data_IF_654346890587
#
_entry.id   IF_654346890587
#
_cell.length_a   1.000
_cell.length_b   1.000
_cell.length_c   1.000
_cell.angle_alpha   90.00
_cell.angle_beta   90.00
_cell.angle_gamma   90.00
#
_symmetry.space_group_name_H-M   'P 1'
#
loop_
_entity.id
_entity.type
_entity.pdbx_description
1 polymer ?
#
# COMPACT_ATOMS: atom_id res chain seq x y z
N UNK A 1 -5.69 -40.05 -17.04
CA UNK A 1 -5.07 -40.87 -16.46
C UNK A 1 -3.54 -40.54 -15.98
N UNK A 2 -2.68 -40.06 -16.59
CA UNK A 2 -1.59 -38.84 -15.76
C UNK A 2 -2.14 -38.11 -15.45
N UNK A 3 -2.99 -37.20 -15.88
CA UNK A 3 -2.82 -35.83 -15.32
C UNK A 3 -2.97 -35.95 -13.45
N UNK A 4 -4.13 -37.32 -13.30
CA UNK A 4 -4.07 -37.20 -11.87
C UNK A 4 -3.26 -38.07 -11.01
N UNK A 5 -2.59 -38.79 -12.04
CA UNK A 5 -1.12 -39.48 -11.16
C UNK A 5 -0.16 -38.71 -10.96
N UNK A 6 0.11 -37.37 -12.23
CA UNK A 6 1.39 -36.59 -11.77
C UNK A 6 0.72 -35.38 -10.52
N UNK A 7 -0.68 -35.31 -10.16
CA UNK A 7 -1.62 -34.06 -9.39
C UNK A 7 -1.42 -34.92 -7.78
N UNK A 8 -1.39 -36.24 -7.78
CA UNK A 8 -1.04 -36.90 -6.56
C UNK A 8 -0.10 -37.00 -6.45
N UNK A 9 0.61 -37.29 -7.41
CA UNK A 9 2.54 -37.35 -6.94
C UNK A 9 3.21 -36.27 -6.38
N UNK A 10 2.92 -35.40 -7.34
CA UNK A 10 3.57 -33.58 -6.77
C UNK A 10 2.95 -33.13 -5.55
N UNK A 11 1.61 -33.01 -5.35
CA UNK A 11 0.58 -32.25 -4.34
C UNK A 11 1.50 -33.09 -3.20
N UNK A 12 1.11 -34.30 -3.21
CA UNK A 12 2.35 -34.64 -1.53
C UNK A 12 4.13 -34.54 -1.37
N UNK A 13 4.35 -33.77 -2.42
CA UNK A 13 6.02 -33.01 -2.14
C UNK A 13 5.65 -31.63 -1.28
N UNK A 14 6.40 -31.97 0.05
CA UNK A 14 5.71 -30.75 1.00
C UNK A 14 6.91 -29.36 0.67
N UNK A 15 7.67 -29.68 0.11
CA UNK A 15 9.20 -28.48 0.11
C UNK A 15 9.01 -28.41 -1.62
N UNK A 16 8.52 -26.85 -1.63
CA UNK A 16 8.24 -26.38 -2.53
C UNK A 16 9.62 -26.44 -3.99
N UNK A 17 10.88 -26.09 -3.41
CA UNK A 17 11.87 -26.47 -4.57
C UNK A 17 11.88 -28.07 -5.20
N UNK A 18 11.74 -28.40 -4.48
CA UNK A 18 11.27 -30.36 -4.84
C UNK A 18 9.99 -30.34 -5.59
N UNK A 19 8.73 -29.33 -5.61
CA UNK A 19 7.81 -29.84 -6.55
C UNK A 19 8.19 -29.09 -7.53
N UNK A 20 9.11 -27.84 -7.93
CA UNK A 20 10.05 -27.18 -8.96
C UNK A 20 10.66 -28.21 -10.18
N UNK A 21 11.61 -28.67 -8.70
CA UNK A 21 12.75 -29.44 -9.93
C UNK A 21 11.54 -30.73 -10.61
N UNK A 22 10.51 -31.32 -9.69
CA UNK A 22 9.49 -32.36 -10.52
C UNK A 22 8.89 -31.88 -11.59
N UNK A 23 8.40 -31.03 -11.95
CA UNK A 23 8.02 -29.91 -12.75
C UNK A 23 8.65 -29.55 -14.16
N UNK A 24 10.33 -29.38 -13.66
CA UNK A 24 11.08 -29.13 -14.74
C UNK A 24 11.17 -30.73 -15.14
N UNK A 25 11.17 -31.77 -14.74
CA UNK A 25 11.46 -33.14 -15.05
C UNK A 25 10.34 -33.67 -15.71
N UNK A 26 9.24 -33.03 -15.87
CA UNK A 26 7.60 -33.71 -16.67
C UNK A 26 7.45 -32.65 -17.64
N UNK A 27 8.24 -31.58 -17.45
CA UNK A 27 7.95 -30.48 -18.36
C UNK A 27 7.61 -30.66 -19.68
N UNK A 28 8.90 -31.56 -20.44
CA UNK A 28 8.25 -32.22 -21.94
C UNK A 28 7.18 -32.88 -22.50
N UNK A 29 6.56 -34.00 -21.12
CA UNK A 29 6.08 -35.15 -20.87
C UNK A 29 4.44 -33.94 -21.42
N UNK A 30 4.67 -33.07 -19.82
CA UNK A 30 3.31 -32.19 -20.32
C UNK A 30 2.81 -31.63 -20.94
N UNK A 31 3.73 -30.89 -21.36
CA UNK A 31 3.54 -30.10 -22.97
C UNK A 31 3.51 -30.72 -24.59
N UNK A 32 4.08 -32.20 -24.18
CA UNK A 32 3.47 -32.97 -25.51
C UNK A 32 1.78 -33.43 -25.00
N UNK A 33 1.57 -33.66 -23.79
CA UNK A 33 0.02 -34.12 -23.27
C UNK A 33 -0.41 -33.07 -23.60
N UNK A 34 -0.74 -31.89 -23.01
CA UNK A 34 -1.52 -30.68 -24.14
C UNK A 34 -1.07 -30.22 -25.18
N UNK A 35 -0.14 -30.24 -26.05
CA UNK A 35 -0.25 -30.54 -27.36
C UNK A 35 -1.15 -31.38 -28.09
N UNK A 36 -0.99 -32.59 -27.50
CA UNK A 36 -1.76 -33.43 -27.88
C UNK A 36 -3.59 -33.52 -27.70
N UNK A 37 -3.69 -33.31 -26.90
CA UNK A 37 -4.87 -33.08 -26.36
C UNK A 37 -5.44 -31.86 -27.37
N UNK A 38 -4.84 -30.76 -27.12
CA UNK A 38 -5.45 -29.60 -28.26
C UNK A 38 -5.74 -30.25 -29.83
N UNK A 39 -4.70 -30.95 -30.43
CA UNK A 39 -5.03 -31.51 -31.62
C UNK A 39 -5.96 -32.72 -31.37
N UNK A 40 -6.29 -33.30 -30.77
CA UNK A 40 -7.43 -33.88 -30.38
C UNK A 40 -8.92 -32.94 -30.39
N UNK A 41 -8.90 -32.11 -29.56
CA UNK A 41 -9.91 -30.94 -29.33
C UNK A 41 -10.52 -30.91 -31.24
N UNK A 42 -9.23 -30.57 -31.65
CA UNK A 42 -9.05 -29.90 -33.21
C UNK A 42 -10.03 -30.98 -34.16
N UNK A 43 -9.67 -32.13 -33.97
CA UNK A 43 -9.78 -33.48 -34.54
C UNK A 43 -11.35 -33.50 -34.92
N UNK A 44 -11.67 -33.37 -33.16
CA UNK A 44 -13.12 -33.61 -32.72
C UNK A 44 -14.28 -33.05 -33.35
N UNK A 45 -13.78 -31.57 -34.08
CA UNK A 45 -14.67 -30.10 -34.26
C UNK A 45 -16.30 -29.66 -33.18
N UNK A 46 -15.72 -30.32 -32.12
CA UNK A 46 -17.20 -30.02 -31.41
C UNK A 46 -17.00 -28.62 -31.05
N UNK A 47 -18.42 -28.11 -31.10
CA UNK A 47 -19.04 -26.89 -31.04
C UNK A 47 -19.35 -26.60 -29.91
N UNK A 48 -18.31 -25.66 -29.02
CA UNK A 48 -18.75 -25.01 -28.15
C UNK A 48 -19.60 -23.49 -27.52
N UNK A 49 -19.87 -23.15 -26.42
CA UNK A 49 -20.68 -21.65 -25.94
C UNK A 49 -19.11 -21.30 -25.64
N UNK A 50 -18.78 -19.66 -26.22
CA UNK A 50 -17.85 -19.11 -25.60
C UNK A 50 -18.59 -17.81 -25.21
N UNK A 51 -18.45 -16.91 -24.74
CA UNK A 51 -19.23 -15.60 -24.20
C UNK A 51 -20.61 -15.66 -24.62
N UNK A 52 -21.21 -16.41 -25.10
CA UNK A 52 -22.54 -16.32 -25.96
C UNK A 52 -22.41 -16.81 -27.08
N UNK A 53 -21.48 -17.14 -27.81
CA UNK A 53 -20.87 -17.33 -29.26
C UNK A 53 -20.78 -18.61 -29.67
N UNK A 54 -20.94 -19.90 -30.29
CA UNK A 54 -20.01 -20.79 -30.98
C UNK A 54 -19.55 -20.84 -31.50
N UNK A 55 -18.41 -21.66 -31.15
CA UNK A 55 -16.53 -21.61 -31.31
C UNK A 55 -16.36 -23.09 -31.28
N UNK A 56 -15.31 -23.34 -32.48
CA UNK A 56 -14.63 -24.73 -32.69
C UNK A 56 -13.16 -24.70 -32.04
N UNK A 57 -12.77 -25.30 -31.45
CA UNK A 57 -11.33 -25.40 -31.38
C UNK A 57 -10.86 -25.64 -32.60
N UNK A 58 -9.76 -25.26 -33.15
CA UNK A 58 -9.00 -25.09 -34.78
C UNK A 58 -7.26 -24.92 -34.77
N UNK A 59 -7.05 -25.01 -33.40
CA UNK A 59 -5.51 -24.83 -32.92
C UNK A 59 -5.08 -26.09 -32.60
N UNK A 60 -3.93 -25.99 -32.24
CA UNK A 60 -2.86 -26.89 -31.93
C UNK A 60 -1.51 -26.34 -31.90
N UNK A 61 -0.43 -26.39 -30.87
CA UNK A 61 1.11 -25.58 -30.43
C UNK A 61 1.56 -25.58 -31.78
N UNK A 62 1.86 -24.54 -32.05
CA UNK A 62 3.48 -24.40 -32.84
C UNK A 62 4.69 -24.29 -32.05
N UNK A 63 5.70 -24.74 -33.03
CA UNK A 63 7.04 -24.87 -31.91
C UNK A 63 7.69 -23.27 -31.46
N UNK A 64 7.26 -22.91 -31.88
CA UNK A 64 7.51 -21.39 -31.37
C UNK A 64 7.01 -20.63 -29.82
N UNK A 65 5.55 -21.83 -30.06
CA UNK A 65 4.78 -20.84 -28.70
C UNK A 65 4.67 -22.41 -27.69
N UNK A 66 5.84 -23.46 -27.70
CA UNK A 66 6.13 -24.68 -27.15
C UNK A 66 7.42 -23.70 -26.23
N UNK A 67 8.32 -22.68 -26.94
CA UNK A 67 9.12 -22.54 -26.38
C UNK A 67 8.67 -20.97 -25.31
N UNK A 68 7.69 -20.91 -25.85
CA UNK A 68 7.79 -19.43 -25.14
C UNK A 68 6.69 -19.83 -23.73
N UNK A 69 6.09 -21.05 -24.28
CA UNK A 69 5.45 -21.65 -22.40
C UNK A 69 6.82 -22.20 -21.72
N UNK A 70 7.60 -22.61 -22.33
CA UNK A 70 8.97 -22.75 -21.53
C UNK A 70 9.55 -21.51 -20.97
N UNK A 71 9.61 -20.52 -21.35
CA UNK A 71 9.92 -19.44 -21.07
C UNK A 71 8.98 -18.61 -19.80
N UNK A 72 7.59 -18.85 -20.22
CA UNK A 72 6.39 -18.44 -18.78
C UNK A 72 6.42 -19.23 -17.83
N UNK A 73 7.70 -20.58 -17.58
CA UNK A 73 7.13 -21.77 -16.36
C UNK A 73 8.71 -21.38 -16.07
N UNK A 74 9.43 -20.80 -16.49
CA UNK A 74 10.97 -20.42 -15.75
C UNK A 74 10.65 -18.78 -15.17
N UNK A 75 9.35 -18.46 -14.97
CA UNK A 75 9.38 -17.26 -14.87
C UNK A 75 9.42 -15.71 -15.07
N UNK A 76 9.65 -16.30 -16.27
CA UNK A 76 10.56 -14.88 -17.47
C UNK A 76 9.60 -14.57 -18.42
N UNK A 77 9.62 -13.11 -18.69
CA UNK A 77 8.85 -12.65 -19.43
C UNK A 77 8.98 -13.42 -21.04
N UNK A 78 7.78 -13.62 -21.89
CA UNK A 78 7.74 -14.34 -23.13
C UNK A 78 7.12 -13.10 -24.30
N UNK A 79 8.03 -12.47 -24.52
CA UNK A 79 7.85 -11.58 -26.07
C UNK A 79 7.29 -12.03 -27.00
N UNK A 80 6.28 -11.95 -27.76
CA UNK A 80 5.74 -12.59 -28.74
C UNK A 80 4.83 -11.56 -29.56
N UNK A 81 5.20 -11.61 -30.93
CA UNK A 81 3.88 -10.51 -31.93
C UNK A 81 2.02 -11.04 -31.51
N UNK A 82 1.82 -9.23 -31.64
CA UNK A 82 0.47 -9.72 -31.68
C UNK A 82 -0.44 -10.86 -32.36
N UNK A 83 -1.30 -11.98 -32.37
CA UNK A 83 -1.59 -13.00 -33.27
C UNK A 83 -0.39 -13.99 -33.16
N UNK A 84 0.46 -14.10 -32.56
CA UNK A 84 1.37 -15.38 -32.46
C UNK A 84 0.53 -16.34 -31.35
N UNK A 85 -0.33 -15.85 -30.68
CA UNK A 85 -1.40 -17.18 -30.11
C UNK A 85 -0.89 -17.20 -28.72
N UNK A 86 -0.78 -15.81 -27.99
CA UNK A 86 0.05 -15.41 -26.66
C UNK A 86 -1.44 -16.44 -25.36
N UNK A 87 -2.25 -16.34 -25.63
CA UNK A 87 -3.85 -17.38 -25.11
C UNK A 87 -3.28 -18.62 -25.33
N UNK A 88 -3.02 -19.13 -26.17
CA UNK A 88 -2.54 -20.90 -26.46
C UNK A 88 -1.54 -21.06 -25.52
N UNK A 89 -0.52 -20.20 -25.73
CA UNK A 89 1.04 -20.55 -25.48
C UNK A 89 0.36 -20.69 -24.05
N UNK A 90 -0.43 -19.95 -22.82
CA UNK A 90 -0.52 -19.82 -21.53
C UNK A 90 -1.14 -21.16 -20.88
N UNK A 91 -1.65 -21.87 -21.94
CA UNK A 91 -2.25 -23.13 -21.49
C UNK A 91 -0.83 -24.13 -20.74
N UNK A 92 -0.01 -24.32 -21.58
CA UNK A 92 1.27 -25.22 -21.40
C UNK A 92 1.97 -24.92 -20.20
N UNK A 93 2.29 -23.80 -19.25
CA UNK A 93 2.83 -23.35 -18.40
C UNK A 93 1.66 -23.80 -17.08
N UNK A 94 0.42 -23.05 -17.51
CA UNK A 94 -1.07 -23.36 -16.43
C UNK A 94 -1.20 -24.43 -16.30
N UNK A 95 -1.35 -25.71 -17.27
CA UNK A 95 -1.54 -26.88 -17.17
C UNK A 95 -0.34 -27.16 -16.24
N UNK A 96 0.97 -27.18 -16.17
CA UNK A 96 2.18 -27.99 -16.05
C UNK A 96 1.96 -27.34 -14.13
N UNK A 97 1.92 -26.19 -14.08
CA UNK A 97 1.96 -25.89 -12.50
C UNK A 97 0.72 -25.94 -11.76
N UNK A 98 -0.29 -25.86 -12.14
CA UNK A 98 -1.26 -26.25 -11.81
C UNK A 98 -1.33 -27.84 -11.22
N UNK A 99 -0.27 -28.95 -11.95
CA UNK A 99 -0.68 -29.97 -11.26
C UNK A 99 0.08 -30.01 -9.84
N UNK A 100 0.72 -29.05 -9.46
CA UNK A 100 0.93 -28.79 -7.77
C UNK A 100 0.08 -28.73 -6.81
N UNK A 101 -1.29 -28.67 -7.16
CA UNK A 101 -2.81 -28.41 -6.12
C UNK A 101 -2.97 -27.33 -6.03
N UNK A 102 -1.54 -25.86 -5.80
CA UNK A 102 -1.34 -25.15 -5.14
C UNK A 102 -1.76 -23.69 -5.57
N UNK A 103 -2.64 -23.83 -6.87
CA UNK A 103 -3.61 -23.07 -7.95
C UNK A 103 -2.13 -22.72 -8.89
N UNK A 104 -2.76 -22.14 -10.03
CA UNK A 104 -1.84 -21.25 -11.10
C UNK A 104 -3.42 -19.77 -12.05
N UNK A 105 -2.86 -18.43 -11.37
CA UNK A 105 -3.57 -17.69 -11.82
C UNK A 105 -3.40 -16.97 -13.08
N UNK A 106 -4.27 -16.62 -14.01
CA UNK A 106 -4.25 -16.06 -15.43
C UNK A 106 -4.50 -14.46 -15.58
N UNK A 107 -3.71 -13.95 -15.19
CA UNK A 107 -4.03 -12.32 -15.29
C UNK A 107 -4.07 -11.68 -16.34
N UNK A 108 -5.06 -11.04 -16.91
CA UNK A 108 -5.55 -10.25 -17.84
C UNK A 108 -6.12 -8.64 -17.39
N UNK A 109 -6.27 -7.71 -18.21
CA UNK A 109 -6.77 -6.43 -18.21
C UNK A 109 -8.33 -6.04 -18.18
N UNK A 110 -9.17 -7.21 -18.73
CA UNK A 110 -10.29 -6.88 -18.12
C UNK A 110 -11.45 -7.95 -18.19
N UNK A 111 -12.67 -7.99 -17.29
CA UNK A 111 -13.45 -9.36 -17.52
C UNK A 111 -13.84 -10.19 -18.08
N UNK A 112 -13.96 -9.09 -19.95
CA UNK A 112 -14.78 -9.90 -20.88
C UNK A 112 -13.56 -10.94 -21.36
N UNK A 113 -12.11 -10.91 -21.29
CA UNK A 113 -10.60 -10.96 -21.71
C UNK A 113 -10.70 -12.36 -20.40
N UNK A 114 -10.38 -11.99 -19.54
CA UNK A 114 -10.80 -12.85 -18.37
C UNK A 114 -11.59 -14.27 -18.77
N UNK A 115 -12.92 -13.76 -19.23
CA UNK A 115 -14.17 -14.54 -18.98
C UNK A 115 -14.58 -15.49 -20.23
N UNK A 116 -13.71 -15.13 -21.51
CA UNK A 116 -13.23 -15.75 -22.74
C UNK A 116 -12.42 -16.19 -22.57
N UNK A 117 -11.18 -16.12 -22.27
CA UNK A 117 -10.22 -17.39 -22.44
C UNK A 117 -10.25 -18.67 -20.96
N UNK A 118 -11.07 -17.98 -20.18
CA UNK A 118 -11.72 -19.09 -18.82
C UNK A 118 -12.59 -20.19 -19.84
N UNK A 119 -13.36 -19.78 -20.61
CA UNK A 119 -14.13 -20.39 -21.02
C UNK A 119 -13.89 -20.99 -22.39
N UNK A 120 -12.65 -20.60 -23.20
CA UNK A 120 -12.14 -21.25 -24.42
C UNK A 120 -11.23 -21.78 -23.88
N UNK A 121 -10.23 -21.79 -23.14
CA UNK A 121 -9.07 -22.23 -23.09
C UNK A 121 -9.77 -23.43 -21.76
N UNK A 122 -10.75 -23.34 -21.08
CA UNK A 122 -11.12 -24.45 -20.12
C UNK A 122 -11.65 -25.04 -21.09
N UNK A 123 -11.92 -25.30 -22.24
CA UNK A 123 -11.91 -26.58 -23.11
C UNK A 123 -10.70 -27.58 -22.82
N UNK A 124 -9.57 -26.93 -22.91
CA UNK A 124 -8.49 -27.96 -22.65
C UNK A 124 -7.99 -28.11 -21.93
N UNK A 125 -8.34 -27.92 -20.25
CA UNK A 125 -8.22 -28.08 -19.30
C UNK A 125 -9.08 -29.25 -18.25
N UNK A 126 -10.24 -28.62 -18.57
CA UNK A 126 -11.32 -29.86 -18.25
C UNK A 126 -11.29 -31.06 -19.27
N UNK A 127 -10.99 -31.23 -20.52
CA UNK A 127 -10.24 -32.15 -21.48
C UNK A 127 -9.71 -32.89 -20.90
N UNK A 128 -8.29 -32.21 -20.07
CA UNK A 128 -7.09 -33.00 -19.18
C UNK A 128 -7.42 -33.27 -17.71
N UNK A 129 -8.82 -32.72 -17.36
CA UNK A 129 -8.89 -33.42 -16.03
C UNK A 129 -8.69 -32.33 -14.57
N UNK A 130 -8.59 -31.10 -15.39
CA UNK A 130 -8.06 -29.56 -14.64
C UNK A 130 -8.99 -28.90 -14.09
N UNK A 131 -9.81 -28.18 -13.17
CA UNK A 131 -10.62 -27.21 -13.03
C UNK A 131 -10.48 -26.00 -13.28
N UNK A 132 -11.20 -25.19 -13.57
CA UNK A 132 -10.94 -23.69 -13.95
C UNK A 132 -12.07 -22.60 -13.37
N UNK A 133 -11.45 -21.72 -12.83
CA UNK A 133 -12.36 -20.70 -12.16
C UNK A 133 -11.89 -19.35 -12.78
N UNK A 134 -13.19 -18.76 -12.84
CA UNK A 134 -12.84 -16.90 -13.30
C UNK A 134 -14.12 -16.31 -12.48
N UNK A 135 -12.62 -14.88 -11.74
CA UNK A 135 -13.25 -14.16 -11.15
C UNK A 135 -14.04 -13.44 -11.97
N UNK A 136 -14.66 -12.96 -11.87
CA UNK A 136 -15.44 -11.53 -12.34
C UNK A 136 -15.92 -10.26 -11.12
N UNK A 137 -16.63 -8.95 -11.46
CA UNK A 137 -16.67 -8.30 -10.99
C UNK A 137 -18.14 -8.82 -10.26
N UNK A 138 -18.48 -8.00 -8.90
CA UNK A 138 -19.98 -8.31 -8.18
C UNK A 138 -20.29 -9.84 -7.94
N UNK A 139 -18.89 -10.76 -7.56
CA UNK A 139 -19.18 -12.13 -7.34
C UNK A 139 -19.19 -11.77 -5.78
N UNK A 140 -20.58 -13.04 -5.35
CA UNK A 140 -20.32 -12.84 -3.61
C UNK A 140 -19.13 -13.52 -3.64
N UNK A 141 -18.41 -13.49 -2.59
CA UNK A 141 -17.43 -14.09 -1.59
C UNK A 141 -17.23 -15.78 -1.57
N UNK A 142 -18.09 -16.19 -1.50
CA UNK A 142 -19.05 -18.16 -1.16
C UNK A 142 -18.73 -18.08 -2.71
N UNK A 143 -18.55 -17.21 -3.73
CA UNK A 143 -18.89 -17.76 -5.25
C UNK A 143 -17.75 -17.99 -5.90
N UNK A 144 -16.56 -16.53 -4.86
CA UNK A 144 -15.17 -16.60 -5.18
C UNK A 144 -14.50 -17.37 -4.79
N UNK A 145 -14.39 -18.08 -3.49
CA UNK A 145 -13.67 -18.85 -3.13
C UNK A 145 -14.06 -20.11 -3.60
N UNK A 146 -15.24 -20.38 -3.97
CA UNK A 146 -15.15 -21.43 -5.34
C UNK A 146 -14.21 -21.37 -6.49
N UNK A 147 -14.15 -20.15 -6.86
CA UNK A 147 -13.78 -20.04 -8.15
C UNK A 147 -12.37 -20.05 -8.00
N UNK A 148 -11.89 -19.74 -7.40
CA UNK A 148 -10.13 -19.84 -6.36
C UNK A 148 -9.82 -21.44 -5.86
N UNK A 149 -10.70 -22.23 -5.62
CA UNK A 149 -10.47 -23.35 -5.43
C UNK A 149 -10.38 -24.00 -6.67
N UNK A 150 -10.53 -23.80 -7.75
CA UNK A 150 -10.03 -24.49 -9.16
C UNK A 150 -8.94 -24.48 -9.41
N UNK A 151 -7.95 -25.39 -10.26
CA UNK A 151 -6.68 -25.57 -10.04
C UNK A 151 -6.26 -24.57 -11.10
N UNK A 152 -6.78 -23.86 -11.78
CA UNK A 152 -6.53 -22.75 -12.66
C UNK A 152 -7.86 -21.45 -12.25
N UNK A 153 -7.42 -20.39 -12.17
CA UNK A 153 -8.04 -19.44 -12.33
C UNK A 153 -8.06 -18.16 -12.62
N UNK A 154 -8.63 -17.41 -13.70
CA UNK A 154 -8.59 -16.29 -14.70
C UNK A 154 -9.30 -15.24 -13.86
N UNK A 155 -8.94 -14.33 -14.03
CA UNK A 155 -9.32 -12.81 -13.85
C UNK A 155 -8.58 -11.57 -13.80
N UNK A 156 -9.10 -10.69 -13.76
CA UNK A 156 -8.53 -9.49 -13.85
C UNK A 156 -7.20 -8.72 -12.49
N UNK A 157 -5.98 -8.39 -12.84
CA UNK A 157 -5.02 -7.44 -11.80
C UNK A 157 -6.15 -6.72 -10.80
N UNK A 158 -7.02 -5.96 -11.06
CA UNK A 158 -7.58 -5.45 -10.42
C UNK A 158 -8.72 -6.49 -9.33
N UNK A 159 -8.91 -7.26 -9.41
CA UNK A 159 -9.72 -8.23 -9.04
C UNK A 159 -9.01 -8.64 -8.02
N UNK A 160 -7.92 -9.63 -8.76
CA UNK A 160 -6.81 -10.12 -7.73
C UNK A 160 -6.37 -9.35 -6.48
N UNK A 161 -6.31 -8.18 -6.97
CA UNK A 161 -5.64 -7.09 -5.89
C UNK A 161 -6.60 -6.77 -4.80
N UNK A 162 -7.65 -5.99 -5.34
CA UNK A 162 -8.96 -5.96 -3.99
C UNK A 162 -9.42 -7.36 -3.47
N UNK A 163 -9.23 -8.65 -3.84
CA UNK A 163 -9.18 -9.85 -3.20
C UNK A 163 -8.26 -9.96 -2.28
N UNK A 164 -6.96 -9.49 -2.62
CA UNK A 164 -6.38 -9.68 -1.11
C UNK A 164 -5.91 -8.47 -0.13
N UNK A 165 -6.82 -7.42 -0.90
CA UNK A 165 -6.95 -6.07 0.48
C UNK A 165 -8.07 -6.48 1.29
N UNK A 166 -9.32 -7.00 0.71
CA UNK A 166 -10.56 -7.51 1.29
C UNK A 166 -10.16 -8.68 2.44
N UNK A 167 -9.07 -9.76 2.03
CA UNK A 167 -8.79 -10.52 2.48
C UNK A 167 -7.89 -10.25 3.94
N UNK A 168 -6.94 -9.33 3.52
CA UNK A 168 -6.22 -8.58 4.99
C UNK A 168 -7.16 -7.24 5.79
N UNK A 169 -8.06 -6.95 5.14
CA UNK A 169 -8.47 -5.60 6.06
C UNK A 169 -10.21 -5.49 5.75
N UNK A 170 -10.90 -6.26 5.59
CA UNK A 170 -12.27 -6.57 5.88
C UNK A 170 -12.43 -7.81 6.15
N UNK A 171 -12.19 -9.07 6.17
CA UNK A 171 -12.16 -10.53 6.51
C UNK A 171 -11.89 -10.56 8.10
N UNK A 172 -12.93 -10.82 8.91
CA UNK A 172 -12.75 -11.06 10.35
C UNK A 172 -12.29 -12.04 11.15
N UNK A 173 -12.34 -13.29 10.20
CA UNK A 173 -12.02 -14.65 10.09
C UNK A 173 -11.09 -15.84 8.73
N UNK A 174 -10.49 -16.20 9.57
CA UNK A 174 -9.94 -17.29 7.78
C UNK A 174 -10.86 -17.49 6.84
N UNK A 175 -11.53 -18.07 7.50
CA UNK A 175 -13.18 -18.54 7.04
C UNK A 175 -13.61 -17.95 5.69
N UNK A 176 -14.01 -16.13 6.43
CA UNK A 176 -14.21 -15.41 5.39
C UNK A 176 -13.05 -15.28 3.69
N UNK A 177 -11.86 -15.45 4.58
CA UNK A 177 -11.09 -15.25 3.35
C UNK A 177 -11.36 -16.23 2.16
N UNK A 178 -11.24 -15.46 0.76
CA UNK A 178 -11.75 -15.94 -0.61
C UNK A 178 -10.28 -16.40 -1.30
N UNK A 179 -9.16 -16.21 -1.03
CA UNK A 179 -7.86 -16.47 -1.58
C UNK A 179 -7.20 -17.53 -0.68
N UNK A 180 -6.32 -18.74 -1.73
CA UNK A 180 -5.56 -19.72 -0.83
C UNK A 180 -4.37 -19.49 -1.00
N UNK A 181 -3.63 -18.71 -1.21
CA UNK A 181 -2.38 -18.17 -1.26
C UNK A 181 -1.65 -17.84 -2.73
N UNK A 182 -0.81 -17.35 -3.03
CA UNK A 182 0.22 -16.72 -4.24
C UNK A 182 1.09 -18.21 -4.83
N UNK A 183 0.67 -18.67 -5.44
CA UNK A 183 1.55 -19.95 -5.71
C UNK A 183 2.64 -19.51 -7.46
N UNK A 184 1.46 -19.71 -8.54
CA UNK A 184 1.99 -19.06 -9.82
C UNK A 184 0.98 -18.40 -10.63
N UNK A 185 1.30 -17.23 -11.39
CA UNK A 185 0.76 -15.74 -11.66
C UNK A 185 1.52 -16.03 -13.40
N UNK A 186 0.70 -15.93 -14.61
CA UNK A 186 0.85 -15.64 -15.66
C UNK A 186 0.30 -14.31 -15.65
N UNK A 187 1.13 -13.14 -16.18
CA UNK A 187 0.08 -11.60 -16.53
C UNK A 187 0.30 -11.20 -18.01
N UNK A 188 -0.91 -11.60 -18.73
CA UNK A 188 -0.76 -11.42 -20.11
C UNK A 188 -1.18 -9.59 -19.72
N UNK A 189 -0.55 -9.15 -21.25
CA UNK A 189 -0.20 -7.66 -21.51
C UNK A 189 0.58 -7.20 -20.36
N UNK A 190 1.76 -7.77 -20.11
CA UNK A 190 2.61 -7.39 -18.47
C UNK A 190 3.24 -6.30 -18.49
N UNK A 191 3.56 -5.20 -19.45
CA UNK A 191 3.80 -3.89 -19.33
C UNK A 191 2.61 -3.19 -19.24
N UNK A 192 1.11 -3.27 -19.72
CA UNK A 192 0.41 -2.22 -19.47
C UNK A 192 -0.11 -2.75 -17.89
N UNK A 193 0.52 -4.25 -17.09
CA UNK A 193 -0.39 -4.33 -15.83
C UNK A 193 0.64 -3.50 -14.87
N UNK A 194 1.51 -4.13 -15.39
CA UNK A 194 2.91 -4.37 -14.07
C UNK A 194 3.72 -2.93 -14.23
N UNK A 195 3.80 -1.98 -15.49
CA UNK A 195 4.26 -1.16 -15.72
C UNK A 195 3.17 0.29 -15.29
N UNK A 196 2.02 -0.01 -16.61
CA UNK A 196 1.34 1.50 -16.59
C UNK A 196 0.19 1.10 -15.38
N UNK A 197 -0.17 0.86 -15.29
CA UNK A 197 -1.78 0.30 -13.82
C UNK A 197 -0.99 0.30 -12.88
N UNK A 198 0.65 0.49 -12.50
CA UNK A 198 0.95 -0.26 -11.34
C UNK A 198 1.22 1.11 -10.53
N UNK A 199 1.52 1.68 -11.46
CA UNK A 199 1.78 3.40 -10.93
C UNK A 199 0.11 3.79 -10.10
N UNK A 200 -0.54 3.52 -10.04
CA UNK A 200 -2.01 4.24 -8.72
C UNK A 200 -1.85 2.84 -7.97
N UNK A 201 -1.79 2.77 -6.92
CA UNK A 201 -2.47 1.91 -5.82
C UNK A 201 -3.55 1.37 -6.16
N UNK A 202 -4.24 0.27 -5.60
CA UNK A 202 -5.11 -0.40 -5.43
C UNK A 202 -5.63 0.46 -4.06
N UNK A 203 -6.80 0.69 -3.80
CA UNK A 203 -7.57 1.33 -2.25
C UNK A 203 -8.55 1.15 -2.65
N UNK A 204 -9.03 0.40 -1.39
CA UNK A 204 -10.65 0.03 -1.18
C UNK A 204 -10.89 1.54 0.18
N UNK A 205 -11.99 2.30 -0.47
CA UNK A 205 -12.42 3.44 0.49
C UNK A 205 -13.79 2.41 1.29
N UNK A 206 -13.88 3.63 2.16
CA UNK A 206 -14.88 2.89 2.69
C UNK A 206 -15.84 4.28 3.19
N UNK A 207 -17.07 3.90 3.15
CA UNK A 207 -17.72 5.78 3.32
C UNK A 207 -17.16 6.35 4.83
N UNK A 208 -16.84 6.81 5.07
CA UNK A 208 -16.02 7.62 6.09
C UNK A 208 -17.36 8.32 7.01
N UNK A 209 -17.68 7.95 7.99
CA UNK A 209 -18.73 8.67 9.11
C UNK A 209 -17.97 9.80 10.01
N UNK A 210 -17.87 10.48 8.68
CA UNK A 210 -16.96 12.20 9.07
C UNK A 210 -17.98 12.79 10.19
N UNK A 211 -17.32 12.31 11.56
CA UNK A 211 -17.78 13.03 12.87
C UNK A 211 -17.03 14.22 12.91
N UNK A 212 -17.78 15.44 12.16
CA UNK A 212 -17.52 16.63 12.53
C UNK A 212 -17.33 17.21 13.85
N UNK A 213 -18.01 16.47 14.61
CA UNK A 213 -17.63 16.90 16.24
C UNK A 213 -16.07 17.24 16.87
N UNK A 214 -15.41 16.50 16.17
CA UNK A 214 -13.89 16.97 16.88
C UNK A 214 -13.29 18.35 16.22
N UNK A 215 -13.33 18.68 14.61
CA UNK A 215 -13.15 19.50 14.12
C UNK A 215 -13.77 20.97 14.69
N UNK A 216 -14.83 20.69 15.09
CA UNK A 216 -15.49 21.98 15.33
C UNK A 216 -15.69 22.13 16.92
N UNK A 217 -15.07 21.07 17.97
CA UNK A 217 -14.73 20.78 19.35
C UNK A 217 -13.35 21.69 19.21
N UNK A 218 -12.30 21.72 18.30
CA UNK A 218 -10.60 22.05 18.79
C UNK A 218 -10.55 23.34 17.92
N UNK A 219 -11.30 23.71 16.99
CA UNK A 219 -11.05 24.54 15.75
C UNK A 219 -11.27 25.96 16.84
N UNK A 220 -12.15 26.63 17.89
CA UNK A 220 -12.01 27.74 18.71
C UNK A 220 -10.52 27.36 19.20
N UNK A 221 -10.18 26.67 19.83
CA UNK A 221 -9.15 26.65 21.00
C UNK A 221 -7.53 26.67 20.05
N UNK A 222 -7.68 26.57 18.67
CA UNK A 222 -6.47 26.39 18.04
C UNK A 222 -6.47 28.05 17.56
N UNK A 223 -7.71 28.51 17.19
CA UNK A 223 -7.41 29.81 16.54
C UNK A 223 -7.03 31.06 17.78
N UNK A 224 -7.33 31.19 19.27
CA UNK A 224 -7.45 31.16 20.27
C UNK A 224 -5.60 31.15 20.81
N UNK A 225 -4.71 30.06 20.41
CA UNK A 225 -3.70 29.26 20.54
C UNK A 225 -2.65 30.51 19.21
N UNK A 226 -3.41 30.38 18.04
CA UNK A 226 -2.76 31.18 17.25
C UNK A 226 -2.75 32.88 17.49
N UNK A 227 -4.02 33.57 18.13
CA UNK A 227 -4.00 34.46 18.34
C UNK A 227 -2.91 34.81 19.33
N UNK A 228 -2.52 34.29 20.24
CA UNK A 228 -1.77 34.80 21.55
C UNK A 228 -0.50 33.89 20.76
N UNK A 229 0.01 33.24 19.85
CA UNK A 229 1.04 33.40 19.47
C UNK A 229 1.26 34.60 18.47
N UNK A 230 0.52 34.95 18.16
CA UNK A 230 0.46 36.25 16.69
C UNK A 230 1.03 37.79 17.90
N UNK A 231 0.22 37.59 18.95
CA UNK A 231 0.44 38.77 19.56
C UNK A 231 1.91 38.30 20.53
N UNK A 232 2.22 37.03 20.80
CA UNK A 232 3.78 37.09 21.80
C UNK A 232 5.09 37.29 19.90
N UNK A 233 4.78 36.95 18.68
CA UNK A 233 5.44 37.71 17.90
C UNK A 233 5.25 39.04 17.21
N UNK A 234 4.16 39.96 17.58
CA UNK A 234 4.32 41.09 17.13
C UNK A 234 5.12 41.62 18.37
N UNK A 235 4.96 40.89 20.05
CA UNK A 235 5.88 42.18 20.89
C UNK A 235 7.38 41.80 20.70
N UNK A 236 7.81 40.29 20.35
CA UNK A 236 9.31 40.30 20.06
C UNK A 236 9.20 40.98 18.64
N UNK A 237 9.31 40.85 17.85
CA UNK A 237 9.36 41.68 16.93
C UNK A 237 9.40 43.42 16.94
N UNK A 238 8.40 43.88 17.73
CA UNK A 238 8.57 45.35 18.07
C UNK A 238 9.97 45.26 19.44
N UNK A 239 10.41 44.54 20.33
CA UNK A 239 11.42 44.59 21.07
C UNK A 239 12.80 44.43 20.25
N UNK A 240 12.39 43.72 19.07
CA UNK A 240 14.30 43.30 18.28
C UNK A 240 13.81 44.79 17.62
N UNK A 241 13.24 45.47 16.79
CA UNK A 241 13.41 46.61 16.22
C UNK A 241 13.88 47.84 17.06
N UNK A 242 13.43 47.90 18.70
CA UNK A 242 14.14 48.47 19.61
C UNK A 242 15.97 48.48 19.97
N UNK A 243 15.69 46.79 19.75
CA UNK A 243 17.44 46.66 19.77
C UNK A 243 18.51 46.71 18.37
N UNK A 244 17.86 46.80 17.61
CA UNK A 244 18.61 47.52 16.50
C UNK A 244 19.03 48.46 16.35
N UNK A 245 18.07 49.80 16.94
CA UNK A 245 18.33 50.83 17.09
C UNK A 245 18.81 51.10 17.88
N UNK A 246 19.24 50.72 19.34
CA UNK A 246 19.83 50.74 20.30
C UNK A 246 21.58 50.03 19.76
N UNK A 247 21.89 49.83 18.39
CA UNK A 247 23.16 48.60 18.11
C UNK A 247 23.04 47.49 18.74
N UNK A 248 22.26 46.74 19.06
CA UNK A 248 22.34 45.45 19.78
C UNK A 248 22.24 44.47 18.36
N UNK A 249 22.92 44.01 17.81
CA UNK A 249 22.37 43.69 16.80
C UNK A 249 22.24 41.95 16.82
N UNK A 250 22.95 41.66 18.10
CA UNK A 250 23.29 40.12 17.77
C UNK A 250 21.76 39.65 18.46
N UNK A 251 21.29 40.69 19.53
CA UNK A 251 20.41 40.27 20.24
C UNK A 251 18.89 40.51 19.35
N UNK A 252 19.13 41.47 18.72
CA UNK A 252 17.98 41.77 17.62
C UNK A 252 18.09 40.71 16.59
N UNK A 253 19.06 39.85 16.32
CA UNK A 253 18.76 38.81 15.18
C UNK A 253 18.14 38.01 15.50
N UNK A 254 18.81 37.12 16.67
CA UNK A 254 18.03 35.90 17.64
C UNK A 254 16.93 36.32 18.03
N UNK A 255 16.10 37.43 18.52
CA UNK A 255 14.76 37.32 18.98
C UNK A 255 13.97 37.44 17.47
N UNK A 256 14.67 38.42 16.17
CA UNK A 256 13.85 37.84 14.92
C UNK A 256 13.83 36.57 14.51
N UNK A 257 14.57 35.82 14.44
CA UNK A 257 14.84 34.74 14.41
C UNK A 257 13.84 33.77 15.10
N UNK A 258 13.43 33.86 16.68
CA UNK A 258 12.08 33.23 17.21
C UNK A 258 11.04 33.91 16.42
N UNK A 259 10.92 34.61 15.91
CA UNK A 259 9.49 35.34 15.67
C UNK A 259 9.43 34.28 14.03
N UNK A 260 10.75 34.58 12.95
CA UNK A 260 10.58 33.31 11.87
C UNK A 260 10.47 32.23 12.31
N UNK A 261 10.57 31.28 13.82
CA UNK A 261 10.52 30.03 13.84
C UNK A 261 8.56 30.39 14.14
N UNK A 262 8.35 31.24 14.67
CA UNK A 262 6.95 31.13 15.56
C UNK A 262 5.77 31.63 14.16
N UNK A 263 6.37 32.50 13.47
CA UNK A 263 5.25 33.39 12.68
C UNK A 263 6.35 34.01 11.48
N UNK A 264 6.06 33.22 10.47
CA UNK A 264 7.20 33.46 8.93
C UNK A 264 6.57 34.47 8.26
N UNK A 265 5.57 34.49 8.29
CA UNK A 265 4.84 35.28 7.56
C UNK A 265 4.18 36.95 8.40
N UNK A 266 5.40 37.18 9.44
CA UNK A 266 4.76 38.59 10.29
C UNK A 266 5.66 39.78 9.53
N UNK A 267 4.36 40.52 9.43
CA UNK A 267 4.58 42.03 8.84
C UNK A 267 6.01 42.40 9.14
N UNK A 268 6.28 42.50 10.18
CA UNK A 268 7.57 43.24 10.65
C UNK A 268 8.87 42.06 10.35
N UNK A 269 8.55 41.22 10.63
CA UNK A 269 10.19 40.17 9.82
C UNK A 269 9.99 40.78 8.79
N UNK A 270 8.98 40.51 7.71
CA UNK A 270 9.28 40.73 6.48
C UNK A 270 9.89 42.01 5.78
N UNK A 271 9.75 42.53 6.08
CA UNK A 271 9.87 44.04 6.07
C UNK A 271 11.58 44.66 6.52
N UNK A 272 11.66 43.81 7.90
CA UNK A 272 13.21 43.51 7.99
C UNK A 272 14.31 42.91 7.15
N UNK A 273 13.69 41.84 6.55
CA UNK A 273 14.12 40.99 5.36
C UNK A 273 14.51 42.00 3.99
N UNK A 274 13.75 42.83 3.84
CA UNK A 274 14.13 43.50 2.81
C UNK A 274 15.61 44.63 3.05
N UNK A 275 15.73 44.41 4.41
CA UNK A 275 16.92 45.50 4.91
C UNK A 275 18.30 44.38 5.02
N UNK A 276 19.03 44.72 4.01
CA UNK A 276 20.38 43.74 3.90
C UNK A 276 21.11 43.14 5.60
N UNK A 277 21.26 44.61 6.27
CA UNK A 277 22.40 44.70 7.46
C UNK A 277 21.10 43.81 8.69
N UNK A 278 20.05 43.90 8.30
CA UNK A 278 18.93 43.72 9.46
C UNK A 278 19.03 41.67 9.20
N UNK A 279 18.66 41.15 7.64
CA UNK A 279 18.54 40.18 7.13
C UNK A 279 20.08 39.54 7.65
N UNK A 280 21.35 40.25 7.56
CA UNK A 280 22.70 39.31 7.86
C UNK A 280 22.39 38.61 8.82
N UNK A 281 21.71 39.93 10.21
CA UNK A 281 21.88 39.44 11.64
C UNK A 281 21.02 38.12 11.62
N UNK A 282 19.85 37.99 11.04
CA UNK A 282 19.25 37.21 11.57
C UNK A 282 19.48 35.54 11.12
N UNK A 283 19.92 35.50 9.47
CA UNK A 283 20.60 34.33 8.86
C UNK A 283 22.11 34.35 10.16
N UNK A 284 22.76 35.06 10.43
CA UNK A 284 23.99 34.59 11.28
C UNK A 284 23.74 33.88 12.34
N UNK A 285 22.11 34.75 13.00
CA UNK A 285 21.50 33.91 14.33
C UNK A 285 21.01 32.57 13.99
N UNK A 286 20.90 32.27 12.95
CA UNK A 286 19.86 31.18 12.71
C UNK A 286 21.10 30.14 12.21
N UNK A 287 21.46 30.33 11.31
CA UNK A 287 23.25 29.77 11.42
C UNK A 287 23.94 29.28 12.75
N UNK A 288 24.31 30.08 13.32
CA UNK A 288 24.64 29.65 15.06
C UNK A 288 23.92 28.96 15.45
N UNK A 289 22.54 29.00 15.39
CA UNK A 289 21.36 27.78 16.27
C UNK A 289 21.89 26.15 15.75
N UNK A 290 22.22 26.48 14.49
CA UNK A 290 21.89 25.21 13.64
C UNK A 290 23.68 24.65 13.77
N UNK A 291 24.55 25.11 14.64
CA UNK A 291 25.65 24.16 15.11
C UNK A 291 25.34 23.41 16.00
N UNK A 292 25.81 21.83 16.33
CA UNK A 292 25.92 21.05 17.17
C UNK A 292 25.53 21.00 18.18
N UNK A 293 26.63 21.68 19.17
CA UNK A 293 26.67 22.14 20.10
C UNK A 293 25.51 23.36 20.58
N UNK A 294 24.60 23.64 20.46
CA UNK A 294 23.59 24.55 20.52
C UNK A 294 21.95 24.20 20.14
N UNK A 295 22.41 23.01 20.15
CA UNK A 295 20.64 22.23 20.05
C UNK A 295 20.15 22.37 21.53
N UNK A 296 20.42 22.28 22.63
CA UNK A 296 19.83 22.64 23.72
C UNK A 296 19.15 24.00 23.90
N UNK A 297 19.95 24.92 23.18
CA UNK A 297 19.80 26.40 23.10
C UNK A 297 18.41 26.62 22.41
N UNK A 298 18.33 26.22 20.90
CA UNK A 298 17.64 26.05 19.87
C UNK A 298 16.59 25.41 20.11
N UNK A 299 16.33 24.22 21.55
CA UNK A 299 15.34 23.58 21.72
C UNK A 299 14.53 24.17 23.05
N UNK A 300 15.21 25.32 23.94
CA UNK A 300 14.52 26.10 24.13
C UNK A 300 13.99 27.56 23.80
N UNK A 301 14.70 28.44 22.93
CA UNK A 301 14.18 28.83 22.37
C UNK A 301 12.93 28.85 21.29
N UNK A 302 12.56 27.43 20.74
CA UNK A 302 11.64 26.84 20.90
C UNK A 302 10.33 26.74 21.39
N UNK A 303 10.42 25.89 23.00
CA UNK A 303 9.50 26.04 23.98
C UNK A 303 9.28 27.37 24.54
N UNK A 304 9.81 28.87 24.06
CA UNK A 304 9.16 30.26 24.48
C UNK A 304 8.09 30.69 23.60
N UNK A 305 8.24 30.12 22.50
CA UNK A 305 6.53 30.03 21.72
C UNK A 305 5.49 29.08 21.69
N UNK A 306 4.14 29.51 21.20
CA UNK A 306 3.18 28.33 21.22
C UNK A 306 3.54 27.23 20.85
N UNK A 307 4.10 27.57 19.47
CA UNK A 307 4.31 26.53 18.19
C UNK A 307 5.33 26.97 17.44
N UNK A 308 6.07 26.32 16.35
CA UNK A 308 7.26 26.88 15.31
C UNK A 308 5.97 26.22 14.24
N UNK A 309 6.69 26.66 13.46
CA UNK A 309 5.77 26.28 11.61
C UNK A 309 7.21 26.00 10.93
N UNK A 310 7.31 24.73 10.34
CA UNK A 310 8.37 24.67 8.96
C UNK A 310 7.95 24.99 7.92
N UNK A 311 8.44 25.95 6.97
CA UNK A 311 7.86 26.62 5.97
C UNK A 311 7.95 25.30 4.59
N UNK A 312 9.23 24.54 4.91
CA UNK A 312 10.12 23.65 4.16
C UNK A 312 8.99 21.95 4.17
N UNK A 313 8.66 22.01 5.19
CA UNK A 313 7.77 20.42 5.79
C UNK A 313 6.35 20.29 5.33
N UNK A 314 6.19 22.09 5.80
CA UNK A 314 5.00 22.76 5.67
C UNK A 314 3.71 21.81 7.15
N UNK A 315 4.68 22.22 8.13
CA UNK A 315 4.51 21.49 9.63
C UNK A 315 4.40 22.25 10.80
N UNK A 316 3.65 21.92 11.89
CA UNK A 316 3.66 22.81 12.73
C UNK A 316 4.12 21.81 13.95
N UNK A 317 4.73 22.22 14.82
CA UNK A 317 4.90 21.77 15.78
C UNK A 317 4.46 22.82 17.06
N UNK A 318 3.64 21.73 17.85
CA UNK A 318 3.70 22.48 19.34
C UNK A 318 4.75 22.79 20.38
N UNK A 319 4.84 23.62 21.14
CA UNK A 319 6.28 23.31 22.59
C UNK A 319 5.02 22.88 23.61
N UNK A 320 5.34 22.95 24.89
CA UNK A 320 4.94 22.57 25.80
C UNK A 320 4.23 23.38 26.40
N UNK A 321 4.30 24.56 26.34
CA UNK A 321 2.95 26.23 26.36
C UNK A 321 1.84 25.76 25.64
N UNK A 322 2.29 25.40 24.24
CA UNK A 322 1.18 25.58 23.45
C UNK A 322 0.18 24.04 23.79
N UNK A 323 0.56 22.89 23.82
CA UNK A 323 -0.07 21.28 24.39
C UNK A 323 -0.43 21.93 25.57
N UNK A 324 -0.46 22.40 27.03
CA UNK A 324 -0.91 23.02 28.07
C UNK A 324 -1.95 23.99 27.52
N UNK A 325 -2.21 24.36 26.97
CA UNK A 325 -2.83 25.58 26.48
C UNK A 325 -4.04 25.12 25.73
N UNK A 326 -3.77 23.57 24.73
CA UNK A 326 -5.04 23.13 24.04
C UNK A 326 -5.82 22.55 25.28
N UNK A 327 -5.10 21.61 26.03
CA UNK A 327 -5.51 20.55 26.80
C UNK A 327 -4.77 20.63 28.46
N UNK A 328 -4.97 21.35 29.28
CA UNK A 328 -4.89 21.46 30.03
C UNK A 328 -4.18 19.97 30.94
N UNK A 329 -5.37 19.09 30.97
CA UNK A 329 -5.95 18.23 31.43
C UNK A 329 -5.22 16.93 30.89
N UNK A 330 -4.76 16.92 29.82
CA UNK A 330 -4.13 15.81 28.75
C UNK A 330 -2.86 16.61 28.13
N UNK A 331 -1.91 17.21 28.47
CA UNK A 331 -0.99 18.00 27.56
C UNK A 331 -0.40 17.05 26.60
N UNK A 332 -0.53 15.52 26.30
CA UNK A 332 -0.09 14.91 25.54
C UNK A 332 -1.05 14.30 24.63
N UNK A 333 -2.44 14.99 24.27
CA UNK A 333 -3.29 14.64 24.14
C UNK A 333 -3.21 14.83 22.25
N UNK A 334 -2.47 15.60 21.32
CA UNK A 334 -1.64 15.92 20.64
C UNK A 334 -0.35 15.57 19.76
N UNK A 335 0.01 14.67 20.72
CA UNK A 335 1.42 13.75 20.30
C UNK A 335 1.25 12.19 19.99
N UNK A 336 1.60 12.19 18.92
CA UNK A 336 1.74 10.47 18.17
C UNK A 336 2.51 9.51 19.18
N UNK A 337 1.56 8.74 20.23
CA UNK A 337 2.76 8.21 21.11
C UNK A 337 3.42 6.79 20.19
N UNK A 338 4.59 6.30 20.64
CA UNK A 338 5.66 5.13 20.35
C UNK A 338 4.87 3.53 20.72
N UNK A 339 3.60 3.36 19.57
CA UNK A 339 3.69 2.06 20.18
C UNK A 339 4.49 1.03 20.07
N UNK A 340 5.59 1.04 19.06
CA UNK A 340 6.59 -0.17 19.06
C UNK A 340 7.36 -0.20 20.64
N UNK A 341 7.68 0.80 20.98
CA UNK A 341 8.15 1.29 22.18
C UNK A 341 6.99 0.42 23.62
N UNK A 342 5.77 1.20 23.36
CA UNK A 342 4.90 0.94 24.57
C UNK A 342 4.56 -0.48 24.49
N UNK A 343 4.73 -1.29 22.98
CA UNK A 343 4.00 -2.62 23.09
C UNK A 343 5.19 -3.15 23.82
N UNK A 344 6.56 -3.04 23.39
CA UNK A 344 7.57 -3.75 24.03
C UNK A 344 7.22 -3.92 25.67
N UNK A 345 7.05 -2.86 26.35
CA UNK A 345 7.13 -2.74 27.37
C UNK A 345 5.88 -3.13 28.15
N UNK A 346 4.92 -3.66 27.45
CA UNK A 346 3.84 -4.38 28.18
C UNK A 346 3.86 -5.89 27.83
N UNK A 347 4.95 -6.00 26.64
CA UNK A 347 5.28 -7.32 26.60
C UNK A 347 6.27 -7.89 27.49
N UNK A 348 7.18 -6.75 27.96
CA UNK A 348 8.39 -6.97 29.00
C UNK A 348 7.40 -7.46 30.29
N UNK A 349 6.39 -6.37 30.86
CA UNK A 349 6.07 -6.92 32.00
C UNK A 349 5.74 -8.15 32.51
N UNK A 350 6.26 -8.59 33.38
CA UNK A 350 6.19 -10.13 33.83
C UNK A 350 4.36 -9.98 35.07
N UNK A 351 4.14 -8.98 35.31
CA UNK A 351 2.55 -8.93 35.90
C UNK A 351 1.50 -9.55 35.57
N UNK A 352 1.84 -9.26 34.24
CA UNK A 352 0.47 -9.06 33.43
C UNK A 352 0.28 -10.54 32.31
N UNK A 353 -0.47 -11.06 32.45
CA UNK A 353 -1.24 -12.25 31.41
C UNK A 353 -1.42 -11.67 30.26
N UNK A 354 -1.01 -12.77 29.35
CA UNK A 354 -1.26 -12.88 27.71
C UNK A 354 -2.51 -12.04 27.46
N UNK A 355 -3.71 -12.24 27.86
CA UNK A 355 -5.36 -12.12 27.95
C UNK A 355 -4.83 -10.53 28.47
N UNK A 356 -4.42 -9.96 29.29
CA UNK A 356 -3.97 -8.74 29.85
C UNK A 356 -3.17 -7.86 29.60
N UNK A 357 -2.36 -8.30 28.40
CA UNK A 357 -1.09 -7.77 27.59
C UNK A 357 -2.14 -7.50 26.34
N UNK A 358 -2.88 -8.41 25.41
CA UNK A 358 -3.43 -7.86 24.39
C UNK A 358 -4.47 -7.00 24.58
N UNK A 359 -5.51 -6.66 26.01
CA UNK A 359 -6.28 -6.10 25.92
C UNK A 359 -5.23 -4.66 26.32
N UNK A 360 -4.64 -4.40 27.14
CA UNK A 360 -3.23 -3.25 26.99
C UNK A 360 -3.32 -2.43 25.64
N UNK A 361 -2.23 -3.74 24.89
CA UNK A 361 -2.22 -3.44 23.74
C UNK A 361 -3.17 -3.14 22.44
N UNK A 362 -4.57 -2.99 22.44
CA UNK A 362 -6.02 -2.80 22.36
C UNK A 362 -6.41 -1.69 22.93
N UNK A 363 -6.39 -1.27 23.71
CA UNK A 363 -6.18 0.43 24.59
C UNK A 363 -5.26 1.22 24.45
N UNK A 364 -4.59 0.43 23.93
CA UNK A 364 -3.25 1.59 23.20
C UNK A 364 -3.03 2.00 22.30
N UNK A 365 -3.81 1.09 21.03
CA UNK A 365 -4.02 1.26 19.97
C UNK A 365 -4.90 1.90 19.83
N UNK A 366 -6.30 1.93 20.41
CA UNK A 366 -7.22 2.80 20.38
C UNK A 366 -7.37 3.84 20.66
N UNK A 367 -6.54 4.27 21.48
CA UNK A 367 -5.89 5.28 22.34
C UNK A 367 -5.12 6.56 20.99
N UNK A 368 -4.14 5.42 20.56
CA UNK A 368 -3.50 6.33 19.49
C UNK A 368 -4.17 6.73 18.00
N UNK A 369 -4.91 6.33 18.09
CA UNK A 369 -5.98 5.99 16.91
C UNK A 369 -7.00 7.49 16.63
N UNK A 370 -7.58 7.58 18.57
CA UNK A 370 -8.16 8.84 18.74
C UNK A 370 -7.23 10.22 18.78
N UNK A 371 -5.86 10.00 19.10
CA UNK A 371 -4.47 10.99 19.16
C UNK A 371 -4.39 10.83 17.51
N UNK A 372 -4.40 10.41 16.53
CA UNK A 372 -3.97 10.60 15.59
C UNK A 372 -4.84 11.13 14.63
N UNK A 373 -6.42 10.72 14.98
CA UNK A 373 -7.47 11.86 14.41
C UNK A 373 -7.19 13.65 14.85
N UNK A 374 -6.66 13.69 15.86
CA UNK A 374 -6.48 15.04 16.59
C UNK A 374 -5.01 15.55 16.35
N UNK A 375 -4.37 14.77 15.81
CA UNK A 375 -3.01 15.45 15.28
C UNK A 375 -2.83 15.92 13.78
N UNK A 376 -3.90 15.10 13.25
CA UNK A 376 -4.61 15.53 11.42
C UNK A 376 -5.36 16.45 11.67
N UNK A 377 -5.68 17.49 12.57
CA UNK A 377 -5.81 19.20 12.52
C UNK A 377 -5.14 19.83 12.59
N UNK A 378 -3.54 19.09 12.77
CA UNK A 378 -2.83 20.03 12.06
C UNK A 378 -2.10 20.36 11.10
N UNK A 379 -2.56 19.33 10.09
CA UNK A 379 -1.93 19.49 8.72
C UNK A 379 -3.03 20.25 7.82
N UNK A 380 -4.54 20.47 8.02
CA UNK A 380 -5.92 21.13 7.24
C UNK A 380 -5.96 22.70 8.07
N UNK A 381 -5.02 23.33 8.28
CA UNK A 381 -4.92 24.72 8.13
C UNK A 381 -3.82 25.33 7.20
N UNK A 382 -3.95 25.46 5.92
CA UNK A 382 -3.37 26.62 5.27
C UNK A 382 -4.32 26.97 4.08
#
# INVERSE_FOLDING_TARGET
ARTAAWKEEISKIPELEEQWKKLDEILPEAFAVVKNAARRLKERQHTFTVCDQPMVWDMVHFDVQLLGGIVLHKGRIAEMATGEGKTLVATLPLYLNALTGRGAHLVTVNDYLARRDAEWMGQLYTFLGLTVGCIQHDQEPDVRRQQYACDITYGTNSEFGFDYLRDNGMATTREQQVQRGYHYAIVDEVDSILIDEARTPLIISGPATISTHQYDKWKPLIEQLVRKQTMLCNRLAAEAMAKFEEGDVETAGRIMFKVKLGQPRNKQLLRMMEDPDKRRAIDKAELSFYQDTRKEELFQLKEELFFTIDEKSNEADLSEQGRIFLNPDDPNAFVLPDLISEFTEIDLDPTLSAEEKEKKKAERQQYCDAQAERSLLNTYTT
#
